data_IF_968048403529
#
_entry.id   IF_968048403529
#
_cell.length_a   1.000
_cell.length_b   1.000
_cell.length_c   1.000
_cell.angle_alpha   90.00
_cell.angle_beta   90.00
_cell.angle_gamma   90.00
#
_symmetry.space_group_name_H-M   'P 1'
#
loop_
_entity.id
_entity.type
_entity.pdbx_description
1 polymer ?
#
# COMPACT_ATOMS: atom_id res chain seq x y z
N UNK A 1 2.65 18.04 -25.87
CA UNK A 1 2.43 19.12 -27.29
C UNK A 1 2.18 20.51 -26.87
N UNK A 2 3.57 21.65 -27.26
CA UNK A 2 3.72 22.35 -27.67
C UNK A 2 3.40 23.44 -28.69
N UNK A 3 2.30 25.00 -28.37
CA UNK A 3 1.95 25.42 -29.16
C UNK A 3 2.55 26.80 -29.11
N UNK A 4 3.02 27.41 -30.57
CA UNK A 4 3.87 28.97 -30.64
C UNK A 4 3.52 29.32 -31.75
N UNK A 5 3.73 30.72 -31.32
CA UNK A 5 3.31 31.41 -32.86
C UNK A 5 4.83 31.75 -33.22
N UNK A 6 4.88 30.96 -35.15
CA UNK A 6 5.89 30.99 -35.94
C UNK A 6 5.23 31.91 -37.16
N UNK A 7 5.98 32.78 -37.38
CA UNK A 7 5.48 33.71 -38.96
C UNK A 7 3.97 34.36 -38.80
N UNK A 8 3.62 35.15 -37.39
CA UNK A 8 2.01 35.08 -37.45
C UNK A 8 1.32 33.88 -37.41
N UNK A 9 1.29 33.00 -37.24
CA UNK A 9 0.33 31.36 -37.33
C UNK A 9 0.72 30.62 -36.46
N UNK A 10 -0.09 30.45 -35.98
CA UNK A 10 -0.18 29.15 -34.68
C UNK A 10 0.15 27.73 -34.78
N UNK A 11 1.41 26.98 -34.73
CA UNK A 11 2.24 26.12 -35.22
C UNK A 11 1.68 25.37 -33.69
N UNK A 12 1.33 23.85 -33.81
CA UNK A 12 1.72 23.23 -32.92
C UNK A 12 2.49 22.17 -32.84
N UNK A 13 3.60 21.99 -32.19
CA UNK A 13 4.64 20.62 -32.46
C UNK A 13 4.45 19.73 -31.09
N UNK A 14 4.19 18.43 -31.59
CA UNK A 14 4.40 17.24 -30.73
C UNK A 14 5.68 16.71 -31.18
N UNK A 15 6.07 16.59 -29.28
CA UNK A 15 7.74 16.11 -29.46
C UNK A 15 7.46 14.44 -29.49
N UNK A 16 7.70 14.01 -30.45
CA UNK A 16 7.90 12.09 -30.77
C UNK A 16 6.66 12.11 -31.90
N UNK A 17 7.02 12.54 -32.78
CA UNK A 17 6.06 12.06 -34.27
C UNK A 17 7.07 12.58 -35.34
N UNK A 18 7.52 11.34 -36.11
CA UNK A 18 8.42 11.20 -37.03
C UNK A 18 8.39 12.23 -38.12
N UNK A 19 9.58 13.12 -38.50
CA UNK A 19 9.66 14.05 -39.60
C UNK A 19 9.09 13.33 -41.52
N UNK A 20 8.75 12.68 -41.81
CA UNK A 20 8.40 12.07 -42.57
C UNK A 20 6.78 11.89 -42.49
N UNK A 21 5.96 12.88 -41.64
CA UNK A 21 4.68 12.88 -41.81
C UNK A 21 4.68 15.07 -41.90
N UNK A 22 4.59 15.08 -43.52
CA UNK A 22 4.66 16.76 -43.90
C UNK A 22 3.33 17.51 -43.35
N UNK A 23 3.82 19.05 -43.67
CA UNK A 23 2.98 19.18 -43.07
C UNK A 23 1.82 19.30 -43.26
N UNK A 24 0.76 18.98 -42.95
CA UNK A 24 -0.86 18.93 -42.95
C UNK A 24 -1.33 20.02 -43.25
N UNK A 25 -0.69 20.93 -44.08
CA UNK A 25 -1.33 22.04 -44.98
C UNK A 25 -2.54 21.47 -45.43
N UNK A 26 -3.93 22.20 -44.66
CA UNK A 26 -5.52 21.71 -44.89
C UNK A 26 -5.34 22.81 -46.60
N UNK A 27 -5.77 22.38 -47.74
CA UNK A 27 -6.46 23.54 -48.56
C UNK A 27 -7.32 24.21 -48.09
N UNK A 28 -7.88 25.62 -48.22
CA UNK A 28 -8.97 25.86 -48.13
C UNK A 28 -9.50 26.01 -49.55
N UNK A 29 -9.95 24.82 -50.00
CA UNK A 29 -11.23 25.50 -51.28
C UNK A 29 -12.43 26.16 -51.15
N UNK A 30 -12.15 27.25 -51.53
CA UNK A 30 -13.78 27.68 -51.87
C UNK A 30 -13.88 29.05 -51.76
N UNK A 31 -14.33 29.95 -52.60
CA UNK A 31 -15.63 29.49 -53.51
C UNK A 31 -16.11 31.14 -54.00
N UNK A 32 -16.55 31.50 -55.16
CA UNK A 32 -17.38 32.78 -56.04
C UNK A 32 -17.70 33.36 -55.12
N UNK A 33 -17.51 34.26 -55.17
CA UNK A 33 -18.22 36.08 -54.48
C UNK A 33 -19.51 36.07 -55.50
N UNK A 34 -20.61 35.55 -54.84
CA UNK A 34 -22.06 36.36 -55.68
C UNK A 34 -22.53 37.04 -54.40
N UNK A 35 -22.80 38.61 -54.78
CA UNK A 35 -23.87 39.77 -54.10
C UNK A 35 -24.85 39.29 -54.18
N UNK A 36 -25.72 39.00 -53.14
CA UNK A 36 -26.84 39.25 -52.87
C UNK A 36 -27.06 39.44 -51.34
N UNK A 37 -28.26 40.70 -51.18
CA UNK A 37 -28.22 41.04 -50.25
C UNK A 37 -29.41 40.19 -49.45
N UNK A 38 -29.36 40.54 -47.64
CA UNK A 38 -30.88 40.35 -47.11
C UNK A 38 -31.16 39.64 -46.11
N UNK A 39 -30.53 38.49 -45.64
CA UNK A 39 -30.22 37.99 -44.36
C UNK A 39 -30.39 38.21 -43.18
N UNK A 40 -31.44 38.11 -42.37
CA UNK A 40 -30.92 38.38 -40.69
C UNK A 40 -29.58 37.45 -40.24
N UNK A 41 -29.09 38.54 -39.47
CA UNK A 41 -27.68 37.20 -39.30
C UNK A 41 -28.05 35.85 -38.09
N UNK A 42 -27.17 35.20 -38.89
CA UNK A 42 -27.77 33.71 -37.89
C UNK A 42 -27.02 33.88 -36.43
N UNK A 43 -28.45 33.12 -35.47
CA UNK A 43 -27.94 33.71 -34.33
C UNK A 43 -26.79 32.98 -33.86
N UNK A 44 -25.75 33.60 -33.26
CA UNK A 44 -24.50 33.12 -32.58
C UNK A 44 -24.73 31.57 -31.81
N UNK A 45 -24.05 30.68 -33.12
CA UNK A 45 -23.83 28.91 -32.45
C UNK A 45 -23.42 28.84 -31.12
N UNK A 46 -24.03 28.82 -30.19
CA UNK A 46 -23.78 28.57 -28.74
C UNK A 46 -22.31 27.40 -28.87
N UNK A 47 -21.50 28.15 -28.25
CA UNK A 47 -20.11 27.43 -28.47
C UNK A 47 -20.94 25.90 -27.60
N UNK A 48 -20.77 24.61 -28.26
CA UNK A 48 -20.43 23.90 -27.10
C UNK A 48 -19.67 23.22 -26.57
N UNK A 49 -19.76 23.92 -25.25
CA UNK A 49 -18.66 23.39 -24.02
C UNK A 49 -18.94 21.93 -23.58
N UNK A 50 -19.86 21.26 -23.93
CA UNK A 50 -19.88 19.88 -23.06
C UNK A 50 -19.09 18.70 -23.90
N UNK A 51 -18.25 18.41 -23.74
CA UNK A 51 -17.55 17.20 -24.01
C UNK A 51 -16.28 17.19 -23.66
N UNK A 52 -15.44 17.61 -23.25
CA UNK A 52 -14.38 17.93 -22.56
C UNK A 52 -13.64 17.82 -21.17
N UNK A 53 -14.52 17.73 -20.07
CA UNK A 53 -14.82 18.11 -18.59
C UNK A 53 -15.42 16.88 -18.10
N UNK A 54 -16.35 15.67 -18.98
CA UNK A 54 -16.31 14.52 -19.03
C UNK A 54 -15.36 13.51 -18.59
N UNK A 55 -14.70 13.26 -19.55
CA UNK A 55 -13.85 12.29 -19.74
C UNK A 55 -12.26 12.42 -18.60
N UNK A 56 -12.48 13.98 -18.13
CA UNK A 56 -11.18 14.01 -16.99
C UNK A 56 -11.91 14.10 -15.74
N UNK A 57 -13.35 14.20 -15.43
CA UNK A 57 -13.85 13.52 -14.26
C UNK A 57 -13.81 12.32 -14.00
N UNK A 58 -14.48 11.40 -15.22
CA UNK A 58 -14.52 10.08 -15.30
C UNK A 58 -12.83 9.66 -14.89
N UNK A 59 -12.09 9.89 -15.40
CA UNK A 59 -10.39 9.28 -15.35
C UNK A 59 -10.46 9.78 -13.66
N UNK A 60 -10.70 10.90 -13.20
CA UNK A 60 -10.08 10.93 -11.80
C UNK A 60 -11.26 10.19 -10.43
N UNK A 61 -12.41 10.03 -10.86
CA UNK A 61 -13.61 9.29 -10.31
C UNK A 61 -12.96 7.74 -9.92
N UNK A 62 -12.29 7.31 -11.25
CA UNK A 62 -11.95 5.68 -11.57
C UNK A 62 -10.57 5.57 -10.42
N UNK A 63 -9.43 6.91 -10.56
CA UNK A 63 -8.08 6.70 -9.84
C UNK A 63 -8.26 7.06 -8.20
N UNK A 64 -9.67 7.67 -7.83
CA UNK A 64 -9.64 7.79 -6.54
C UNK A 64 -10.38 6.25 -5.72
N UNK A 65 -11.27 5.75 -6.72
CA UNK A 65 -11.90 4.54 -6.04
C UNK A 65 -11.07 3.00 -5.91
N UNK A 66 -9.84 3.38 -7.24
CA UNK A 66 -8.65 2.69 -6.90
C UNK A 66 -8.31 2.68 -5.79
N UNK A 67 -7.58 3.91 -5.08
CA UNK A 67 -6.71 4.35 -4.44
C UNK A 67 -7.75 4.39 -2.82
N UNK A 68 -8.76 4.14 -3.29
CA UNK A 68 -9.55 4.05 -2.09
C UNK A 68 -9.67 2.36 -1.50
N UNK A 69 -10.30 1.87 -2.35
CA UNK A 69 -9.61 0.14 -2.33
C UNK A 69 -8.45 -0.30 -2.02
N UNK A 70 -7.76 0.29 -2.70
CA UNK A 70 -6.29 0.28 -1.86
C UNK A 70 -6.14 0.30 -0.57
N UNK A 71 -6.86 1.68 0.16
CA UNK A 71 -6.62 1.90 1.16
C UNK A 71 -7.58 0.86 2.35
N UNK A 72 -8.61 0.61 1.70
CA UNK A 72 -9.10 -0.49 2.48
C UNK A 72 -8.75 -1.78 2.70
N UNK A 73 -8.20 -2.23 1.17
CA UNK A 73 -7.15 -3.44 1.48
C UNK A 73 -6.35 -3.41 2.51
N UNK A 74 -5.41 -2.18 2.76
CA UNK A 74 -4.10 -2.10 3.98
C UNK A 74 -4.87 -2.12 4.67
N UNK A 75 -5.88 -1.56 5.10
CA UNK A 75 -6.62 -1.18 6.72
C UNK A 75 -6.64 -2.81 7.15
N UNK A 76 -7.61 -3.94 5.99
CA UNK A 76 -8.26 -5.01 6.46
C UNK A 76 -6.81 -5.68 6.57
N UNK A 77 -5.23 -5.75 6.03
CA UNK A 77 -4.31 -6.31 6.14
C UNK A 77 -3.58 -5.97 7.61
N UNK A 78 -3.71 -4.75 7.90
CA UNK A 78 -3.13 -3.98 8.84
C UNK A 78 -3.92 -4.65 10.80
N UNK A 79 -5.32 -4.89 10.27
CA UNK A 79 -6.28 -5.74 11.09
C UNK A 79 -5.92 -6.86 11.71
N UNK A 80 -5.77 -7.72 10.48
CA UNK A 80 -5.34 -9.21 10.25
C UNK A 80 -4.21 -9.10 11.07
N UNK A 81 -2.94 -8.26 10.83
CA UNK A 81 -1.38 -8.63 11.47
C UNK A 81 -1.83 -8.27 12.97
N UNK A 82 -2.95 -7.13 13.44
CA UNK A 82 -2.93 -6.70 14.85
C UNK A 82 -3.23 -7.72 15.56
N UNK A 83 -4.34 -8.86 14.87
CA UNK A 83 -4.97 -10.07 15.35
C UNK A 83 -3.88 -10.83 15.19
N UNK A 84 -3.19 -10.85 14.58
CA UNK A 84 -1.41 -12.12 15.00
C UNK A 84 -0.84 -11.50 15.77
N UNK A 85 -0.54 -10.23 16.06
CA UNK A 85 0.33 -9.97 16.83
C UNK A 85 -0.43 -10.52 18.28
N UNK A 86 -1.96 -10.21 18.30
CA UNK A 86 -2.10 -10.43 20.02
C UNK A 86 -2.35 -11.99 19.85
N UNK A 87 -2.55 -12.91 19.11
CA UNK A 87 -2.38 -14.51 19.24
C UNK A 87 -0.48 -14.88 19.04
N UNK A 88 0.19 -14.13 19.29
CA UNK A 88 1.15 -14.61 19.39
C UNK A 88 2.04 -13.85 20.67
N UNK A 89 1.39 -12.71 21.25
CA UNK A 89 1.44 -12.33 22.22
C UNK A 89 1.28 -13.04 23.78
N UNK A 90 -0.30 -13.86 23.33
CA UNK A 90 -1.11 -14.82 24.20
C UNK A 90 -0.16 -15.90 23.89
N UNK A 91 0.24 -16.99 23.11
CA UNK A 91 1.19 -17.76 23.06
C UNK A 91 2.56 -17.79 23.77
N UNK A 92 3.32 -16.37 23.51
CA UNK A 92 4.57 -16.03 24.33
C UNK A 92 4.23 -16.36 26.02
N UNK A 93 2.86 -15.43 26.13
CA UNK A 93 2.62 -15.84 27.91
C UNK A 93 2.69 -16.87 28.29
N UNK A 94 1.88 -17.37 27.50
CA UNK A 94 1.45 -19.20 28.16
C UNK A 94 3.23 -20.16 27.92
N UNK A 95 3.62 -20.03 27.30
CA UNK A 95 4.81 -20.64 27.05
C UNK A 95 5.40 -20.38 28.62
N UNK A 96 5.91 -18.66 28.65
CA UNK A 96 6.44 -18.40 29.48
C UNK A 96 6.11 -18.78 30.95
N UNK A 97 4.29 -18.82 31.17
CA UNK A 97 3.77 -19.67 32.36
C UNK A 97 4.05 -21.44 32.11
N UNK A 98 4.26 -22.03 31.48
CA UNK A 98 4.59 -23.15 31.41
C UNK A 98 5.78 -23.55 31.54
N UNK A 99 6.63 -22.53 31.30
CA UNK A 99 8.84 -22.57 31.80
C UNK A 99 8.33 -22.54 33.28
N UNK A 100 7.98 -21.39 33.56
CA UNK A 100 7.22 -21.42 35.13
C UNK A 100 7.21 -22.51 35.74
N UNK A 101 6.14 -23.25 35.71
CA UNK A 101 5.72 -24.61 35.95
C UNK A 101 6.78 -24.87 35.86
N UNK A 102 7.93 -25.75 34.86
CA UNK A 102 8.60 -26.65 35.00
C UNK A 102 9.69 -26.45 35.23
N UNK A 103 10.03 -24.95 35.88
CA UNK A 103 11.38 -24.53 36.68
C UNK A 103 10.59 -24.76 38.34
N UNK A 104 9.39 -24.51 38.45
CA UNK A 104 9.23 -24.79 39.68
C UNK A 104 9.41 -26.94 40.45
N UNK A 105 8.95 -27.43 39.24
CA UNK A 105 9.28 -28.43 39.02
C UNK A 105 10.10 -29.47 39.43
N UNK A 106 11.32 -28.74 38.79
CA UNK A 106 12.51 -29.09 38.67
C UNK A 106 13.31 -28.68 39.95
N UNK A 107 13.14 -27.33 40.75
CA UNK A 107 13.44 -26.79 42.37
C UNK A 107 12.88 -28.01 42.91
N UNK A 108 11.90 -28.35 42.86
CA UNK A 108 11.12 -29.20 44.16
C UNK A 108 11.99 -30.86 43.85
N UNK A 109 12.23 -31.03 42.63
CA UNK A 109 12.97 -32.94 42.75
C UNK A 109 14.74 -32.61 42.87
N UNK A 110 15.05 -31.49 42.74
CA UNK A 110 16.09 -31.20 43.11
C UNK A 110 16.14 -31.18 44.65
N UNK A 111 15.75 -30.32 45.35
CA UNK A 111 14.95 -30.32 46.73
C UNK A 111 15.11 -31.63 47.39
N UNK A 112 14.36 -32.64 46.78
CA UNK A 112 13.84 -33.84 47.13
C UNK A 112 15.35 -34.77 47.29
N UNK A 113 16.04 -34.61 46.21
CA UNK A 113 17.52 -35.69 46.12
C UNK A 113 17.98 -34.64 47.14
N UNK A 114 18.31 -33.79 47.01
CA UNK A 114 19.55 -33.24 48.20
C UNK A 114 19.21 -33.44 49.64
N UNK A 115 17.69 -33.51 49.89
CA UNK A 115 17.21 -34.56 51.10
C UNK A 115 17.44 -36.13 51.41
N UNK A 116 17.61 -36.70 50.13
CA UNK A 116 17.82 -38.20 49.97
C UNK A 116 19.00 -38.18 50.52
N UNK A 117 20.18 -37.46 49.68
CA UNK A 117 21.43 -38.05 49.48
C UNK A 117 22.31 -37.12 51.23
N UNK A 118 21.25 -36.09 51.79
CA UNK A 118 21.46 -35.93 53.32
C UNK A 118 21.31 -37.42 54.33
N UNK A 119 20.12 -38.20 53.95
CA UNK A 119 19.42 -38.71 54.50
C UNK A 119 20.68 -39.88 54.47
N UNK A 120 20.91 -40.66 53.46
CA UNK A 120 22.16 -41.56 53.19
C UNK A 120 23.26 -41.26 53.39
N UNK A 121 23.82 -39.89 53.47
CA UNK A 121 24.88 -39.45 53.43
C UNK A 121 25.52 -39.43 55.53
N UNK A 122 24.76 -39.60 56.30
CA UNK A 122 24.30 -39.10 57.67
C UNK A 122 24.02 -40.57 58.36
N UNK A 123 23.60 -41.37 57.76
CA UNK A 123 23.50 -43.26 57.97
C UNK A 123 24.41 -43.88 59.05
N UNK A 124 25.74 -43.54 58.85
CA UNK A 124 27.20 -44.31 59.19
C UNK A 124 27.67 -43.43 60.43
N UNK A 125 27.51 -43.53 61.75
CA UNK A 125 28.02 -43.25 62.47
C UNK A 125 29.48 -42.80 62.65
N UNK A 126 30.66 -42.01 62.84
CA UNK A 126 32.29 -42.36 62.96
C UNK A 126 32.46 -43.57 63.86
N UNK A 127 32.66 -44.32 63.16
CA UNK A 127 33.21 -45.44 64.05
C UNK A 127 34.01 -45.09 65.03
N UNK A 128 34.36 -44.72 66.42
CA UNK A 128 35.00 -44.73 67.21
C UNK A 128 36.14 -45.60 67.23
N UNK A 129 37.98 -44.86 67.20
CA UNK A 129 38.51 -45.74 66.94
C UNK A 129 38.73 -46.75 68.19
N UNK A 130 39.20 -47.93 68.17
CA UNK A 130 39.40 -48.55 69.24
C UNK A 130 40.66 -48.11 70.31
N UNK A 131 39.75 -47.90 71.93
CA UNK A 131 40.70 -47.46 73.19
C UNK A 131 41.55 -48.78 72.92
N UNK A 132 43.07 -48.27 73.20
CA UNK A 132 44.20 -49.19 73.20
C UNK A 132 44.31 -49.14 73.99
#
# INVERSE_FOLDING_TARGET
MKIFKENGQWVAKSKGFDDESGPSTLPFEGEDIHDDEDAPPPSPSQPRSHRLSSSTSDFNEDHFNLLNGRIDSLASTVDGLKHAVSDLQNTATNIQTTVGGLQNSVDIIMSLLHALHSHLGTGFPPSSPPEI
#
